data_IF_463329025723
#
_entry.id   IF_463329025723
#
_cell.length_a   1.000
_cell.length_b   1.000
_cell.length_c   1.000
_cell.angle_alpha   90.00
_cell.angle_beta   90.00
_cell.angle_gamma   90.00
#
_symmetry.space_group_name_H-M   'P 1'
#
loop_
_entity.id
_entity.type
_entity.pdbx_description
1 polymer ?
#
# COMPACT_ATOMS: atom_id res chain seq x y z
N UNK A 1 11.36 -21.01 -34.29
CA UNK A 1 10.53 -20.25 -33.10
C UNK A 1 11.39 -18.57 -32.64
N UNK A 2 11.00 -17.59 -32.78
CA UNK A 2 11.56 -16.88 -32.53
C UNK A 2 11.16 -16.44 -31.31
N UNK A 3 12.70 -16.52 -30.53
CA UNK A 3 12.43 -16.43 -28.64
C UNK A 3 12.07 -14.60 -28.34
N UNK A 4 10.87 -14.63 -27.33
CA UNK A 4 10.34 -13.87 -26.65
C UNK A 4 11.25 -13.26 -26.33
N UNK A 5 12.24 -11.66 -26.48
CA UNK A 5 13.10 -11.07 -25.88
C UNK A 5 12.52 -10.86 -24.24
N UNK A 6 13.79 -11.41 -23.38
CA UNK A 6 13.47 -11.02 -22.03
C UNK A 6 13.58 -9.98 -21.92
N UNK A 7 12.59 -9.16 -20.93
CA UNK A 7 12.19 -8.07 -20.31
C UNK A 7 12.46 -6.78 -21.71
N UNK A 8 12.22 -6.97 -22.35
CA UNK A 8 12.43 -6.07 -23.68
C UNK A 8 11.10 -5.25 -24.07
N UNK A 9 11.06 -4.42 -24.47
CA UNK A 9 9.68 -3.25 -24.63
C UNK A 9 9.09 -3.13 -23.81
N UNK A 10 7.37 -2.96 -24.24
CA UNK A 10 6.28 -2.91 -23.43
C UNK A 10 5.94 -4.41 -23.49
N UNK A 11 5.54 -5.35 -22.10
CA UNK A 11 4.95 -6.08 -22.05
C UNK A 11 3.61 -5.92 -21.35
N UNK A 12 1.83 -5.75 -22.23
CA UNK A 12 0.72 -5.72 -21.88
C UNK A 12 0.21 -6.13 -21.09
N UNK A 13 -0.78 -6.71 -20.50
CA UNK A 13 -1.63 -7.76 -19.77
C UNK A 13 -3.01 -7.10 -19.84
N UNK A 14 -3.48 -5.88 -20.29
CA UNK A 14 -4.89 -5.09 -20.60
C UNK A 14 -5.00 -5.31 -21.94
N UNK A 15 -5.91 -5.67 -22.36
CA UNK A 15 -6.42 -5.85 -24.01
C UNK A 15 -7.08 -3.96 -24.72
N UNK A 16 -7.22 -3.60 -23.06
CA UNK A 16 -7.27 -2.15 -23.42
C UNK A 16 -6.17 -1.47 -23.53
N UNK A 17 -4.52 -1.52 -23.80
CA UNK A 17 -3.40 -0.77 -24.09
C UNK A 17 -2.98 -1.75 -24.99
N UNK A 18 -2.29 -0.73 -25.86
CA UNK A 18 -1.23 -0.95 -26.88
C UNK A 18 -0.05 -0.76 -26.19
N UNK A 19 0.85 -1.70 -27.26
CA UNK A 19 2.36 -1.17 -27.46
C UNK A 19 2.66 0.40 -27.72
N UNK A 20 1.86 0.71 -29.19
CA UNK A 20 1.86 1.41 -29.51
C UNK A 20 1.43 2.84 -28.81
N UNK A 21 0.39 2.42 -28.20
CA UNK A 21 -0.58 3.45 -27.67
C UNK A 21 0.44 4.39 -26.38
N UNK A 22 1.15 2.91 -25.87
CA UNK A 22 1.85 3.14 -24.55
C UNK A 22 3.23 3.57 -24.86
N UNK A 23 3.96 3.83 -25.95
CA UNK A 23 5.09 4.37 -26.06
C UNK A 23 4.84 5.49 -26.51
N UNK A 24 3.56 6.15 -27.13
CA UNK A 24 3.29 7.14 -27.93
C UNK A 24 3.01 8.42 -27.01
N UNK A 25 2.67 7.95 -25.60
CA UNK A 25 2.28 8.49 -24.53
C UNK A 25 3.08 8.53 -23.60
N UNK A 26 4.51 8.12 -23.49
CA UNK A 26 5.57 7.82 -22.83
C UNK A 26 6.05 9.18 -23.42
N UNK A 27 6.24 9.28 -24.80
CA UNK A 27 6.68 10.59 -25.21
C UNK A 27 6.39 12.14 -25.06
N UNK A 28 4.80 11.79 -24.85
CA UNK A 28 3.91 13.01 -24.96
C UNK A 28 3.59 13.45 -23.60
N UNK A 29 3.28 14.69 -23.45
CA UNK A 29 3.34 15.34 -21.98
C UNK A 29 3.21 14.86 -20.51
N UNK A 30 4.04 14.20 -19.56
CA UNK A 30 3.93 13.80 -18.75
C UNK A 30 3.44 14.47 -17.03
N UNK A 31 2.84 14.47 -16.87
CA UNK A 31 2.11 15.18 -15.37
C UNK A 31 2.72 14.47 -14.39
N UNK A 32 3.56 14.65 -13.28
CA UNK A 32 4.25 14.15 -12.25
C UNK A 32 3.05 14.00 -11.20
N UNK A 33 2.72 12.66 -10.86
CA UNK A 33 1.94 12.37 -9.56
C UNK A 33 2.63 12.72 -8.27
N UNK A 34 3.81 12.19 -8.46
CA UNK A 34 4.62 12.05 -6.70
C UNK A 34 5.98 11.20 -7.16
N UNK A 35 6.55 11.08 -6.54
CA UNK A 35 8.55 10.45 -6.22
C UNK A 35 8.20 9.86 -4.57
N UNK A 36 8.50 8.22 -4.67
CA UNK A 36 9.04 7.72 -3.37
C UNK A 36 10.61 7.38 -3.68
N UNK A 37 11.00 6.26 -2.83
CA UNK A 37 12.12 5.76 -2.86
C UNK A 37 12.52 4.79 -3.65
N UNK A 38 11.28 4.43 -4.48
CA UNK A 38 11.27 3.57 -5.35
C UNK A 38 11.10 4.65 -7.49
N UNK A 39 10.90 5.27 -6.76
CA UNK A 39 10.64 6.40 -8.29
C UNK A 39 9.85 7.43 -8.28
N UNK A 40 9.65 7.66 -9.58
CA UNK A 40 8.60 8.88 -10.01
C UNK A 40 7.23 8.05 -10.25
N UNK A 41 5.98 8.60 -10.02
CA UNK A 41 4.95 8.23 -10.21
C UNK A 41 4.39 9.29 -11.50
N UNK A 42 3.39 8.88 -12.52
CA UNK A 42 3.32 9.89 -13.68
C UNK A 42 1.89 9.62 -14.11
N UNK A 43 0.84 10.41 -14.47
CA UNK A 43 -0.36 10.22 -15.39
C UNK A 43 -0.01 10.88 -16.41
N UNK A 44 -0.80 9.88 -17.50
CA UNK A 44 -0.67 10.01 -19.32
C UNK A 44 -1.91 9.42 -19.46
N UNK A 45 -2.40 10.18 -20.37
CA UNK A 45 -3.76 10.06 -20.94
C UNK A 45 -3.75 9.34 -22.46
N UNK A 46 -3.74 7.54 -22.74
CA UNK A 46 -3.66 7.15 -23.88
C UNK A 46 -4.15 7.72 -25.45
N UNK A 47 -4.44 7.50 -26.08
CA UNK A 47 -4.56 7.75 -27.65
C UNK A 47 -6.16 7.41 -27.48
N UNK A 48 -6.61 6.23 -26.80
CA UNK A 48 -8.05 5.50 -26.36
C UNK A 48 -8.78 6.28 -25.34
N UNK A 49 -7.91 7.28 -25.05
CA UNK A 49 -8.64 8.17 -23.70
C UNK A 49 -8.28 7.72 -22.50
N UNK A 50 -7.75 6.49 -22.63
CA UNK A 50 -7.22 5.87 -20.84
C UNK A 50 -6.78 6.09 -20.33
N UNK A 51 -7.17 7.01 -19.22
CA UNK A 51 -5.99 7.44 -18.28
C UNK A 51 -5.44 6.35 -17.35
N UNK A 52 -3.71 6.38 -17.65
CA UNK A 52 -3.20 5.54 -16.26
C UNK A 52 -2.01 6.02 -15.86
N UNK A 53 -1.54 5.35 -14.88
CA UNK A 53 -0.11 5.70 -13.88
C UNK A 53 0.65 5.33 -14.21
N UNK A 54 2.06 5.60 -14.77
CA UNK A 54 3.31 5.03 -14.63
C UNK A 54 4.02 5.54 -13.87
N UNK A 55 4.94 4.05 -12.84
CA UNK A 55 5.80 3.99 -12.36
C UNK A 55 6.88 3.82 -13.08
N UNK A 56 8.18 5.00 -12.85
CA UNK A 56 9.25 4.92 -13.52
C UNK A 56 9.94 4.43 -12.69
N UNK A 57 10.71 3.54 -12.02
CA UNK A 57 11.36 3.22 -11.44
C UNK A 57 13.12 3.65 -11.24
N UNK A 58 13.42 4.19 -10.28
CA UNK A 58 15.13 5.03 -10.48
C UNK A 58 16.14 4.04 -11.38
N UNK A 59 17.11 4.87 -11.59
CA UNK A 59 18.34 3.81 -12.73
C UNK A 59 18.91 2.92 -11.36
N UNK A 60 18.86 1.50 -12.33
CA UNK A 60 19.47 0.12 -11.38
C UNK A 60 20.62 0.20 -11.45
N UNK A 61 21.19 1.57 -11.08
CA UNK A 61 22.71 1.55 -10.97
C UNK A 61 22.82 1.06 -9.86
N UNK A 62 22.54 0.77 -8.78
CA UNK A 62 23.32 0.29 -7.45
C UNK A 62 22.73 -1.18 -7.41
N UNK A 63 22.04 -1.49 -8.24
CA UNK A 63 21.91 -3.11 -8.31
C UNK A 63 22.19 -3.84 -9.78
N UNK A 64 23.91 -4.00 -9.38
CA UNK A 64 24.40 -4.74 -10.83
C UNK A 64 23.35 -4.37 -12.23
N UNK A 65 23.50 -3.08 -12.72
CA UNK A 65 23.19 -2.94 -14.20
C UNK A 65 22.94 -4.05 -14.60
N UNK A 66 21.63 -4.07 -15.49
CA UNK A 66 21.64 -5.33 -16.26
C UNK A 66 22.51 -5.19 -17.04
N UNK A 67 23.52 -4.31 -17.09
CA UNK A 67 24.21 -4.38 -18.30
C UNK A 67 25.96 -4.83 -17.68
N UNK A 68 26.10 -5.34 -16.68
CA UNK A 68 27.40 -5.16 -15.41
C UNK A 68 27.57 -6.31 -15.08
N UNK A 69 26.56 -7.18 -14.57
CA UNK A 69 26.43 -8.92 -14.18
C UNK A 69 24.95 -8.99 -14.04
N UNK A 70 23.68 -9.24 -14.52
CA UNK A 70 22.99 -9.97 -14.26
C UNK A 70 23.03 -11.11 -15.54
N UNK A 71 22.74 -12.44 -14.77
CA UNK A 71 22.67 -13.72 -15.44
C UNK A 71 21.63 -13.60 -16.26
N UNK A 72 21.28 -14.12 -17.25
CA UNK A 72 19.80 -14.20 -18.04
C UNK A 72 18.97 -14.86 -17.11
N UNK A 73 19.15 -15.76 -16.13
CA UNK A 73 18.14 -16.14 -15.28
C UNK A 73 17.74 -15.01 -14.29
N UNK A 74 18.51 -14.19 -13.48
CA UNK A 74 17.95 -13.04 -12.90
C UNK A 74 16.94 -12.59 -13.75
N UNK A 75 17.18 -11.59 -14.95
CA UNK A 75 16.11 -11.51 -16.02
C UNK A 75 14.88 -12.01 -16.25
N UNK A 76 14.93 -13.77 -16.62
CA UNK A 76 14.07 -14.32 -16.53
C UNK A 76 12.82 -14.59 -14.72
N UNK A 77 13.72 -14.11 -13.59
CA UNK A 77 13.09 -14.27 -12.48
C UNK A 77 12.25 -13.21 -12.04
N UNK A 78 13.03 -12.23 -12.98
CA UNK A 78 12.10 -10.45 -12.59
C UNK A 78 10.36 -10.85 -13.47
N UNK A 79 11.54 -11.52 -14.68
CA UNK A 79 9.89 -11.57 -15.66
C UNK A 79 8.81 -12.03 -14.98
N UNK A 80 9.56 -13.43 -14.98
CA UNK A 80 8.18 -14.27 -14.33
C UNK A 80 7.66 -13.84 -12.99
N UNK A 81 8.51 -12.51 -11.89
CA UNK A 81 7.01 -12.19 -11.00
C UNK A 81 6.61 -11.02 -11.37
N UNK A 82 6.93 -10.44 -12.58
CA UNK A 82 5.96 -9.76 -13.04
C UNK A 82 4.76 -10.07 -13.39
N UNK A 83 4.63 -10.91 -14.25
CA UNK A 83 3.86 -11.87 -14.66
C UNK A 83 2.75 -12.69 -13.56
N UNK A 84 3.22 -12.71 -12.47
CA UNK A 84 2.66 -13.22 -11.21
C UNK A 84 1.91 -12.37 -10.92
N UNK A 85 2.44 -10.74 -10.60
CA UNK A 85 2.16 -10.01 -9.98
C UNK A 85 1.12 -9.20 -11.19
N UNK A 86 1.06 -9.29 -12.60
CA UNK A 86 -0.04 -8.93 -13.46
C UNK A 86 -1.38 -10.22 -13.86
N UNK A 87 -0.82 -11.17 -12.91
CA UNK A 87 -2.09 -12.40 -13.09
C UNK A 87 -2.88 -11.83 -11.55
N UNK A 88 -2.46 -11.26 -10.66
CA UNK A 88 -3.58 -10.86 -9.62
C UNK A 88 -4.71 -10.45 -10.08
N UNK A 89 -5.54 -10.33 -9.52
CA UNK A 89 -7.11 -10.37 -9.65
C UNK A 89 -8.21 -10.06 -8.48
N UNK A 90 -7.84 -8.95 -8.22
CA UNK A 90 -9.08 -8.62 -6.67
C UNK A 90 -8.75 -6.69 -6.72
N UNK A 91 -10.25 -6.86 -6.60
CA UNK A 91 -11.17 -5.60 -6.39
C UNK A 91 -10.19 -4.38 -5.80
N UNK A 92 -9.45 -4.82 -4.07
CA UNK A 92 -8.86 -4.03 -3.56
C UNK A 92 -7.09 -4.33 -4.13
N UNK A 93 -6.97 -4.38 -4.97
CA UNK A 93 -5.27 -4.44 -5.46
C UNK A 93 -5.46 -3.65 -6.96
N UNK A 94 -4.37 -2.76 -6.78
CA UNK A 94 -3.68 -2.56 -8.24
C UNK A 94 -3.17 -3.85 -9.05
N UNK A 95 -3.83 -3.94 -10.68
CA UNK A 95 -3.89 -4.67 -10.88
C UNK A 95 -2.58 -4.38 -11.79
N UNK A 96 -1.34 -4.94 -12.57
CA UNK A 96 -0.27 -4.69 -13.17
C UNK A 96 -0.90 -4.64 -14.59
N UNK A 97 -1.06 -3.48 -15.33
CA UNK A 97 -1.58 -3.25 -16.89
C UNK A 97 -0.29 -3.63 -18.08
N UNK A 98 0.49 -3.27 -17.69
CA UNK A 98 1.29 -3.20 -18.46
C UNK A 98 2.75 -3.14 -17.67
N UNK A 99 4.27 -3.15 -18.15
CA UNK A 99 5.34 -3.16 -18.30
C UNK A 99 6.86 -2.47 -18.85
N UNK A 100 7.10 -1.51 -19.22
CA UNK A 100 8.17 -1.14 -20.56
C UNK A 100 9.41 -0.92 -19.72
N UNK A 101 10.33 -1.59 -20.23
CA UNK A 101 11.90 -1.89 -20.61
C UNK A 101 12.69 -1.16 -21.83
N UNK A 102 12.75 0.14 -21.43
CA UNK A 102 13.61 0.42 -22.85
C UNK A 102 14.98 1.03 -22.00
N UNK A 103 15.86 0.52 -22.78
CA UNK A 103 17.54 0.54 -22.29
C UNK A 103 17.77 0.45 -20.78
N UNK A 104 18.20 1.58 -20.10
CA UNK A 104 18.07 1.99 -18.54
C UNK A 104 16.53 2.07 -17.81
N UNK A 105 15.80 2.73 -18.57
CA UNK A 105 14.63 2.97 -17.80
C UNK A 105 13.62 1.25 -17.56
N UNK A 106 12.61 1.26 -16.45
CA UNK A 106 12.09 -0.02 -15.99
C UNK A 106 10.78 1.05 -15.46
N UNK A 107 9.45 0.84 -16.52
CA UNK A 107 8.22 1.38 -15.72
C UNK A 107 7.43 0.59 -15.71
N UNK A 108 6.27 0.43 -14.98
CA UNK A 108 4.89 -0.27 -14.39
C UNK A 108 4.07 0.53 -14.47
N UNK A 109 3.12 -0.11 -15.41
CA UNK A 109 1.87 0.79 -15.82
C UNK A 109 0.44 0.56 -15.13
N UNK A 110 -0.41 1.31 -14.65
CA UNK A 110 -1.28 0.81 -13.51
C UNK A 110 -2.20 1.94 -13.94
N UNK A 111 -3.54 1.59 -13.51
CA UNK A 111 -4.81 2.06 -13.81
C UNK A 111 -4.61 3.73 -13.13
N UNK A 112 -5.28 4.64 -13.43
CA UNK A 112 -4.57 5.64 -13.06
C UNK A 112 -5.97 6.14 -11.26
N UNK A 113 -5.95 6.60 -10.55
CA UNK A 113 -6.09 6.41 -9.43
C UNK A 113 -6.94 8.10 -9.08
N UNK A 114 -7.82 8.54 -9.39
CA UNK A 114 -8.37 9.64 -9.38
C UNK A 114 -8.24 10.59 -7.55
N UNK A 115 -8.65 9.93 -6.45
CA UNK A 115 -8.50 10.46 -5.59
C UNK A 115 -6.99 10.28 -4.97
N UNK A 116 -6.21 9.98 -5.58
CA UNK A 116 -4.64 9.71 -4.65
C UNK A 116 -4.33 8.70 -4.33
N UNK A 117 -3.39 8.81 -2.90
CA UNK A 117 -2.78 7.85 -2.33
C UNK A 117 -3.86 8.20 -1.12
N UNK A 118 -4.04 7.33 0.03
CA UNK A 118 -4.53 7.46 1.04
C UNK A 118 -3.28 8.78 2.32
N UNK A 119 -2.46 8.79 1.76
CA UNK A 119 -1.51 9.88 2.52
C UNK A 119 -2.10 11.09 1.72
N UNK A 120 -2.43 11.30 0.31
CA UNK A 120 -2.94 12.44 -0.22
C UNK A 120 -4.42 13.01 0.36
N UNK A 121 -5.02 11.83 0.65
CA UNK A 121 -6.17 12.29 1.56
C UNK A 121 -6.64 12.23 2.80
N UNK A 122 -5.29 11.98 3.57
CA UNK A 122 -5.21 12.26 5.16
C UNK A 122 -5.03 13.35 5.25
N UNK A 123 -3.47 13.96 4.34
CA UNK A 123 -3.39 15.50 4.48
C UNK A 123 -4.44 16.35 4.07
N UNK A 124 -5.02 16.17 3.17
CA UNK A 124 -6.71 17.22 2.98
C UNK A 124 -7.11 17.06 4.40
N UNK A 125 -7.48 15.95 4.72
CA UNK A 125 -8.37 15.99 6.12
C UNK A 125 -7.68 16.57 7.11
N UNK A 126 -6.55 16.40 7.48
CA UNK A 126 -5.38 17.24 8.40
C UNK A 126 -5.82 18.86 8.48
N UNK A 127 -5.50 19.52 6.99
CA UNK A 127 -5.66 20.62 6.71
C UNK A 127 -7.00 21.31 6.29
N UNK A 128 -8.06 19.97 6.87
CA UNK A 128 -9.36 20.50 6.86
C UNK A 128 -9.90 21.06 5.25
N UNK A 129 -9.50 19.90 4.24
CA UNK A 129 -9.93 20.67 3.02
C UNK A 129 -10.75 19.11 2.31
N UNK A 130 -11.07 18.11 3.34
CA UNK A 130 -11.91 17.07 2.89
C UNK A 130 -12.01 16.49 3.98
N UNK A 131 -13.27 15.85 4.53
CA UNK A 131 -14.36 15.61 5.32
C UNK A 131 -13.80 14.22 5.03
N UNK A 132 -13.33 12.88 5.63
CA UNK A 132 -13.54 12.10 5.57
C UNK A 132 -14.18 11.24 6.56
N UNK A 133 -15.56 10.86 6.49
CA UNK A 133 -16.71 10.19 7.88
C UNK A 133 -16.13 8.72 7.72
N UNK A 134 -16.57 8.48 9.24
CA UNK A 134 -15.85 7.06 9.93
C UNK A 134 -16.25 6.07 8.70
N UNK A 135 -17.55 5.86 8.21
CA UNK A 135 -17.86 4.47 6.93
C UNK A 135 -16.98 4.85 5.97
N UNK A 136 -16.32 6.21 5.79
CA UNK A 136 -15.54 5.87 4.47
C UNK A 136 -14.10 5.23 4.84
N UNK A 137 -13.81 5.26 6.34
CA UNK A 137 -12.47 5.41 7.03
C UNK A 137 -12.42 3.57 7.15
N UNK A 138 -13.86 3.21 7.62
CA UNK A 138 -13.86 2.37 7.60
C UNK A 138 -13.59 1.51 6.72
N UNK A 139 -14.65 1.52 5.71
CA UNK A 139 -14.40 0.93 4.04
C UNK A 139 -13.34 0.35 3.25
N UNK A 140 -12.63 1.79 4.06
CA UNK A 140 -11.10 1.59 3.29
C UNK A 140 -10.22 0.78 3.85
N UNK A 141 -10.44 0.44 5.66
CA UNK A 141 -9.56 -0.21 6.38
C UNK A 141 -10.03 -1.95 6.07
N UNK A 142 -11.41 -1.61 5.99
CA UNK A 142 -12.13 -2.93 5.37
C UNK A 142 -11.16 -3.57 4.14
N UNK A 143 -11.40 -2.57 3.13
CA UNK A 143 -11.35 -2.78 1.91
C UNK A 143 -9.36 -3.38 1.78
N UNK A 144 -8.35 -2.80 2.62
CA UNK A 144 -7.04 -3.23 2.91
C UNK A 144 -7.47 -4.27 2.81
N UNK A 145 -7.37 -4.84 4.51
CA UNK A 145 -7.55 -6.01 5.05
C UNK A 145 -8.05 -7.31 3.80
N UNK A 146 -9.23 -7.02 2.72
CA UNK A 146 -9.63 -8.07 1.53
C UNK A 146 -8.78 -8.07 1.21
N UNK A 147 -7.95 -7.11 0.29
CA UNK A 147 -6.37 -6.94 -0.27
C UNK A 147 -5.39 -7.69 0.57
N UNK A 148 -5.28 -7.86 1.30
CA UNK A 148 -4.09 -8.81 2.61
C UNK A 148 -4.56 -10.04 1.99
N UNK A 149 -5.79 -10.34 3.08
CA UNK A 149 -6.62 -11.37 2.91
C UNK A 149 -6.39 -12.41 1.17
N UNK A 150 -6.27 -11.61 0.50
CA UNK A 150 -6.55 -12.70 -0.99
C UNK A 150 -4.81 -12.75 -1.07
N UNK A 151 -3.97 -12.12 -0.81
CA UNK A 151 -2.02 -12.26 -0.99
C UNK A 151 -2.09 -12.96 -0.20
N UNK A 152 -2.54 -13.61 0.78
CA UNK A 152 -2.02 -13.86 2.28
C UNK A 152 -2.55 -15.19 2.47
N UNK A 153 -3.98 -15.81 2.02
CA UNK A 153 -4.55 -16.95 1.72
C UNK A 153 -5.19 -17.18 0.76
N UNK A 154 -5.64 -16.52 -0.37
CA UNK A 154 -5.88 -17.13 -1.64
C UNK A 154 -5.47 -17.26 -2.85
N UNK A 155 -4.38 -16.35 -3.01
CA UNK A 155 -3.38 -16.73 -3.77
C UNK A 155 -2.28 -18.35 -3.66
N UNK A 156 -2.02 -18.93 -4.74
CA UNK A 156 -1.39 -20.09 -4.68
C UNK A 156 -0.50 -20.33 -4.16
N UNK A 157 0.84 -18.92 -4.55
CA UNK A 157 1.82 -19.22 -3.33
C UNK A 157 1.66 -17.83 -2.54
N UNK A 158 1.65 -17.73 -1.46
CA UNK A 158 1.63 -16.51 -0.42
C UNK A 158 2.62 -15.45 -0.77
N UNK A 159 1.29 -14.47 -1.19
CA UNK A 159 2.23 -13.08 -1.32
C UNK A 159 2.28 -12.14 -0.19
N UNK A 160 3.40 -11.93 0.64
CA UNK A 160 3.58 -10.66 1.52
C UNK A 160 3.62 -9.29 1.04
N UNK A 161 3.47 -8.35 1.48
CA UNK A 161 3.21 -6.98 0.39
C UNK A 161 4.24 -6.39 0.52
N UNK A 162 5.26 -6.37 1.69
CA UNK A 162 6.31 -6.02 2.35
C UNK A 162 6.68 -4.56 2.44
N UNK A 163 5.82 -3.38 1.90
CA UNK A 163 5.67 -2.28 1.87
C UNK A 163 4.33 -1.54 2.19
N UNK A 164 3.73 -1.78 3.46
CA UNK A 164 2.41 -1.53 3.43
C UNK A 164 2.73 -0.21 4.40
N UNK A 165 1.69 1.14 3.60
CA UNK A 165 1.27 2.33 4.06
C UNK A 165 0.48 3.27 3.27
N UNK A 166 0.56 3.94 4.23
CA UNK A 166 -1.07 5.21 3.41
C UNK A 166 -0.49 5.66 1.74
N UNK A 167 0.81 5.60 1.41
CA UNK A 167 1.49 6.01 -0.22
C UNK A 167 1.41 5.42 -0.90
N UNK A 168 0.98 3.80 -0.54
CA UNK A 168 1.08 2.64 -0.86
C UNK A 168 -0.70 2.07 -1.17
N UNK A 169 -1.41 3.11 -0.71
CA UNK A 169 -3.49 2.41 -0.50
C UNK A 169 -3.68 3.39 -1.69
N UNK A 170 -3.83 3.23 -2.69
CA UNK A 170 -4.35 4.20 -3.35
C UNK A 170 -6.15 3.83 -3.56
N UNK A 171 -6.77 5.63 -4.02
CA UNK A 171 -8.08 5.50 -3.66
C UNK A 171 -8.33 5.84 -5.10
N UNK A 172 -9.78 4.80 -5.46
CA UNK A 172 -10.46 5.36 -6.96
C UNK A 172 -11.66 6.22 -6.45
N UNK A 173 -12.54 6.59 -7.90
CA UNK A 173 -13.25 7.40 -7.45
C UNK A 173 -14.24 7.31 -6.31
N UNK A 174 -14.48 6.37 -5.72
CA UNK A 174 -15.61 6.04 -5.15
C UNK A 174 -14.66 5.51 -3.53
N UNK A 175 -13.44 6.29 -3.01
CA UNK A 175 -12.67 5.84 -2.61
C UNK A 175 -12.36 4.62 -1.83
N UNK A 176 -12.69 3.83 -2.85
CA UNK A 176 -12.70 2.11 -2.53
C UNK A 176 -10.84 2.06 -2.50
N UNK A 177 -10.19 1.37 -1.73
CA UNK A 177 -9.08 1.43 -1.46
C UNK A 177 -8.35 0.26 -2.67
N UNK A 178 -7.10 0.35 -3.45
CA UNK A 178 -6.52 -0.76 -3.82
C UNK A 178 -5.01 -0.61 -3.19
N UNK A 179 -4.71 -1.75 -3.13
CA UNK A 179 -3.22 -1.47 -2.87
C UNK A 179 -2.27 -1.44 -3.79
N UNK A 180 -0.96 -1.06 -3.69
CA UNK A 180 -0.14 -0.66 -4.99
C UNK A 180 1.19 -1.11 -4.42
N UNK A 181 1.80 -1.57 -5.67
CA UNK A 181 3.83 -1.87 -5.29
C UNK A 181 3.52 -3.33 -4.34
N UNK A 182 2.47 -4.05 -4.31
CA UNK A 182 2.29 -5.59 -3.79
C UNK A 182 3.92 -6.60 -4.13
N UNK A 183 4.59 -7.02 -2.98
CA UNK A 183 5.88 -7.81 -3.66
C UNK A 183 6.54 -7.46 -4.22
N UNK A 184 6.94 -5.84 -4.84
CA UNK A 184 7.87 -5.14 -5.60
C UNK A 184 8.76 -5.33 -4.57
N UNK A 185 8.75 -4.87 -3.63
CA UNK A 185 9.99 -4.82 -2.73
C UNK A 185 11.18 -5.84 -2.98
N UNK A 186 10.29 -7.32 -2.72
CA UNK A 186 10.86 -9.09 -2.34
C UNK A 186 11.67 -8.79 -4.14
N UNK A 187 10.91 -7.99 -5.14
CA UNK A 187 11.75 -8.22 -6.32
C UNK A 187 12.59 -7.33 -6.86
N UNK A 188 12.85 -6.12 -6.00
CA UNK A 188 13.76 -4.78 -6.18
C UNK A 188 14.42 -4.28 -4.86
N UNK A 189 15.04 -5.09 -4.46
CA UNK A 189 15.59 -4.98 -3.31
C UNK A 189 16.33 -3.83 -2.52
N UNK A 190 16.70 -3.16 -3.13
CA UNK A 190 16.77 -1.60 -3.04
C UNK A 190 16.22 -0.81 -2.32
N UNK A 191 14.56 -1.26 -2.53
CA UNK A 191 13.69 -0.33 -1.83
C UNK A 191 13.58 -1.15 -0.27
N UNK A 192 14.06 -2.01 -0.21
CA UNK A 192 14.08 -2.35 1.50
C UNK A 192 14.33 -1.58 2.54
N UNK A 193 15.53 -0.67 2.32
CA UNK A 193 16.26 0.10 3.44
C UNK A 193 15.82 1.32 3.72
N UNK A 194 14.98 1.68 4.12
CA UNK A 194 14.11 2.42 4.60
C UNK A 194 13.30 1.84 5.67
N UNK A 195 13.39 1.76 6.91
CA UNK A 195 12.70 1.32 7.91
C UNK A 195 11.27 2.39 8.10
N UNK A 196 10.52 2.57 7.98
CA UNK A 196 8.96 2.80 8.13
C UNK A 196 8.71 3.67 9.25
N UNK A 197 8.03 4.27 9.97
CA UNK A 197 7.14 4.08 11.29
C UNK A 197 5.95 3.54 10.89
N UNK A 198 5.61 2.85 9.71
CA UNK A 198 4.72 1.50 9.62
C UNK A 198 5.52 0.10 9.45
N UNK A 199 6.16 0.08 9.53
CA UNK A 199 7.21 -1.32 9.59
C UNK A 199 6.94 -1.79 10.72
N UNK A 200 7.04 -3.29 11.59
CA UNK A 200 6.51 -4.18 12.42
C UNK A 200 8.27 -3.86 12.98
N UNK A 201 8.29 -4.33 14.33
CA UNK A 201 9.55 -4.26 15.09
C UNK A 201 9.84 -5.56 14.40
N UNK A 202 9.88 -6.42 14.05
CA UNK A 202 10.87 -7.97 13.19
C UNK A 202 11.15 -7.82 12.22
N UNK A 203 10.74 -6.99 11.15
CA UNK A 203 10.99 -6.27 9.66
C UNK A 203 12.37 -5.83 9.49
N UNK A 204 12.83 -5.37 10.69
CA UNK A 204 14.24 -4.70 10.13
C UNK A 204 15.52 -5.89 10.72
N UNK A 205 14.92 -6.79 10.80
CA UNK A 205 15.58 -8.56 10.48
C UNK A 205 15.00 -8.88 9.50
N UNK A 206 15.68 -9.00 8.44
CA UNK A 206 14.97 -9.55 6.88
C UNK A 206 14.92 -11.15 6.53
N UNK A 207 15.45 -11.83 7.54
CA UNK A 207 14.79 -12.98 7.55
C UNK A 207 13.20 -13.40 8.24
N UNK A 208 13.01 -12.19 8.84
CA UNK A 208 11.58 -12.34 10.15
C UNK A 208 10.23 -11.81 9.59
N UNK A 209 9.78 -11.31 8.44
CA UNK A 209 9.03 -10.65 7.76
C UNK A 209 7.90 -11.73 7.46
N UNK A 210 6.84 -11.87 7.76
CA UNK A 210 5.72 -12.78 7.39
C UNK A 210 4.67 -11.84 7.36
N UNK A 211 3.22 -12.75 7.06
CA UNK A 211 1.94 -11.66 7.29
C UNK A 211 1.62 -11.01 7.98
N UNK A 212 1.96 -11.51 9.30
CA UNK A 212 1.88 -10.05 10.57
C UNK A 212 2.53 -9.22 10.84
N UNK A 213 4.07 -9.38 9.57
CA UNK A 213 4.39 -8.29 9.19
C UNK A 213 3.31 -6.93 8.65
N UNK A 214 2.79 -7.52 7.93
CA UNK A 214 2.31 -6.68 6.56
C UNK A 214 0.55 -6.39 8.38
N UNK A 215 0.44 -7.43 8.97
CA UNK A 215 -0.66 -6.63 9.55
C UNK A 215 -0.72 -5.39 10.70
N UNK A 216 0.84 -5.56 10.92
CA UNK A 216 1.38 -4.10 11.99
C UNK A 216 1.29 -2.98 10.97
N UNK A 217 2.11 -3.29 9.60
CA UNK A 217 1.39 -2.28 9.20
C UNK A 217 0.27 -1.90 8.93
N UNK A 218 -0.25 -2.34 8.59
CA UNK A 218 -2.38 -2.20 8.91
C UNK A 218 -2.79 -1.59 9.77
N UNK A 219 -2.20 -2.09 10.85
CA UNK A 219 -2.55 -1.42 12.29
C UNK A 219 -1.93 -0.08 12.42
N UNK A 220 -0.65 0.44 11.93
CA UNK A 220 -0.56 1.97 11.99
C UNK A 220 -1.30 2.30 10.82
N UNK A 221 -1.72 2.15 10.21
CA UNK A 221 -2.85 2.91 9.29
C UNK A 221 -3.86 2.60 9.54
N UNK A 222 -4.99 1.49 10.31
CA UNK A 222 -6.25 1.99 11.24
C UNK A 222 -6.15 2.33 12.29
N UNK A 223 -4.76 2.91 13.01
CA UNK A 223 -4.88 4.09 14.01
C UNK A 223 -4.20 5.77 13.43
N UNK A 224 -3.97 5.45 12.00
CA UNK A 224 -4.15 6.95 11.42
C UNK A 224 -5.33 7.36 11.18
N UNK A 225 -6.64 6.36 10.36
CA UNK A 225 -7.54 6.08 10.11
C UNK A 225 -8.75 6.57 11.46
N UNK A 226 -8.06 6.09 12.84
CA UNK A 226 -9.19 6.29 13.72
C UNK A 226 -8.57 7.98 14.46
N UNK A 227 -7.02 8.27 14.29
CA UNK A 227 -6.93 9.19 15.27
C UNK A 227 -6.81 10.64 14.08
N UNK A 228 -6.99 10.67 12.62
CA UNK A 228 -6.83 11.44 12.02
C UNK A 228 -5.45 11.97 11.83
N UNK A 229 -4.47 11.28 13.08
CA UNK A 229 -3.02 12.33 12.83
C UNK A 229 -1.66 11.61 12.07
N UNK A 230 -0.97 12.62 12.13
CA UNK A 230 0.06 11.35 11.57
C UNK A 230 0.85 10.86 12.47
N UNK A 231 1.52 9.49 12.09
CA UNK A 231 1.91 8.73 13.05
C UNK A 231 3.35 9.08 13.12
N UNK A 232 3.97 10.21 12.72
CA UNK A 232 5.02 10.85 12.82
C UNK A 232 5.21 11.51 14.22
N UNK A 233 3.85 12.45 14.05
CA UNK A 233 3.86 13.53 15.00
C UNK A 233 4.43 12.91 16.52
N UNK A 234 4.50 13.71 17.28
CA UNK A 234 5.26 13.72 18.80
C UNK A 234 3.90 13.74 19.41
N UNK A 235 3.43 12.12 19.30
CA UNK A 235 2.47 10.96 20.42
C UNK A 235 3.48 11.20 21.75
N UNK A 236 4.85 11.62 21.20
CA UNK A 236 5.72 11.14 22.38
C UNK A 236 6.25 12.31 23.29
N UNK A 237 5.83 13.61 23.13
CA UNK A 237 6.01 14.56 24.14
C UNK A 237 5.31 14.56 25.09
N UNK A 238 3.80 14.33 25.35
CA UNK A 238 3.00 15.14 26.36
C UNK A 238 3.02 13.73 27.08
N UNK A 239 3.28 12.59 27.08
CA UNK A 239 3.25 11.58 27.94
C UNK A 239 4.73 11.14 28.66
N UNK A 240 5.05 11.56 29.35
CA UNK A 240 6.27 10.64 29.94
C UNK A 240 7.34 9.61 29.41
N UNK A 241 6.86 8.99 28.67
CA UNK A 241 7.46 7.76 27.94
C UNK A 241 7.91 7.93 26.71
N UNK A 242 7.94 8.28 25.66
CA UNK A 242 7.99 9.01 24.39
C UNK A 242 7.90 6.95 23.51
N UNK A 243 7.13 6.71 24.00
CA UNK A 243 6.46 5.45 22.79
C UNK A 243 5.81 5.26 21.86
N UNK A 244 5.72 4.62 20.94
CA UNK A 244 5.00 4.21 19.33
C UNK A 244 3.66 4.29 19.90
N UNK A 245 2.83 4.64 18.67
CA UNK A 245 1.43 4.48 18.38
C UNK A 245 0.39 3.91 19.09
N UNK A 246 1.22 2.36 18.98
CA UNK A 246 0.53 1.53 19.58
C UNK A 246 0.61 1.16 21.48
N UNK A 247 2.11 1.72 21.80
CA UNK A 247 2.15 1.64 23.13
C UNK A 247 0.99 3.16 24.06
N UNK A 248 0.87 4.39 23.06
CA UNK A 248 -0.04 5.77 23.51
C UNK A 248 -1.24 4.64 23.49
N UNK A 249 -1.69 4.31 22.67
CA UNK A 249 -3.16 3.75 22.36
C UNK A 249 -4.08 2.41 23.27
N UNK A 250 -2.29 2.09 24.00
CA UNK A 250 -2.61 1.09 25.20
C UNK A 250 -2.98 1.26 26.18
N UNK A 251 -2.26 2.47 26.37
CA UNK A 251 -2.06 3.20 27.65
C UNK A 251 -3.70 4.07 27.84
N UNK A 252 -4.14 4.82 27.11
CA UNK A 252 -5.56 5.57 26.92
C UNK A 252 -6.74 4.42 26.69
N UNK A 253 -6.34 3.22 26.08
CA UNK A 253 -7.17 1.87 26.64
C UNK A 253 -7.03 1.43 28.01
N UNK A 254 -5.76 1.56 29.12
CA UNK A 254 -5.89 1.17 30.34
C UNK A 254 -6.55 2.13 30.90
N UNK A 255 -6.23 3.27 31.06
CA UNK A 255 -6.50 4.29 31.17
C UNK A 255 -8.05 4.93 31.85
N UNK A 256 -8.78 4.36 30.65
CA UNK A 256 -10.27 4.36 30.12
C UNK A 256 -10.58 5.68 29.52
N UNK A 257 -9.48 6.45 28.71
CA UNK A 257 -9.28 7.76 27.78
C UNK A 257 -9.41 7.44 26.40
N UNK A 258 -9.85 6.17 25.93
CA UNK A 258 -9.97 5.61 25.00
C UNK A 258 -10.33 6.82 23.43
N UNK A 259 -11.58 7.31 23.97
CA UNK A 259 -12.45 8.12 23.74
C UNK A 259 -11.26 9.54 23.07
N UNK A 260 -10.12 9.92 23.74
CA UNK A 260 -9.43 10.73 23.55
C UNK A 260 -8.47 10.67 22.00
N UNK A 261 -8.27 9.24 22.05
CA UNK A 261 -7.74 8.92 20.80
C UNK A 261 -8.39 9.56 19.62
N UNK A 262 -9.69 9.01 19.85
CA UNK A 262 -10.44 9.19 18.54
C UNK A 262 -10.02 10.59 17.87
N UNK A 263 -10.87 10.79 16.38
CA UNK A 263 -10.91 11.72 15.49
C UNK A 263 -12.11 12.86 16.08
N UNK A 264 -12.23 13.60 16.35
CA UNK A 264 -13.38 14.35 16.94
C UNK A 264 -14.26 15.01 15.58
N UNK A 265 -13.20 15.04 14.67
CA UNK A 265 -14.13 15.63 13.70
C UNK A 265 -15.57 14.57 13.08
N UNK A 266 -14.93 13.27 12.89
CA UNK A 266 -16.07 12.44 12.40
C UNK A 266 -16.85 11.04 13.80
N UNK A 267 -16.39 12.26 15.29
CA UNK A 267 -17.35 11.57 16.08
C UNK A 267 -18.86 12.08 15.66
N UNK A 268 -20.00 11.09 14.78
CA UNK A 268 -21.17 11.06 14.98
C UNK A 268 -21.96 10.89 16.09
N UNK A 269 -23.09 9.88 15.45
CA UNK A 269 -23.72 9.11 16.24
C UNK A 269 -23.29 8.51 17.85
N UNK A 270 -23.99 8.11 18.49
CA UNK A 270 -23.35 6.94 19.93
C UNK A 270 -22.66 5.91 19.01
N UNK A 271 -23.62 5.60 17.69
CA UNK A 271 -23.20 4.26 17.44
C UNK A 271 -21.95 3.96 16.78
N UNK A 272 -21.88 5.19 15.70
CA UNK A 272 -20.20 5.08 15.22
C UNK A 272 -19.59 5.38 16.46
N UNK A 273 -19.44 5.86 17.46
CA UNK A 273 -18.47 5.70 18.19
C UNK A 273 -17.89 4.91 18.76
N UNK A 274 -19.02 3.65 19.29
CA UNK A 274 -18.93 2.32 19.60
C UNK A 274 -17.77 1.46 18.45
N UNK A 275 -18.33 1.60 17.58
CA UNK A 275 -17.54 0.75 16.61
C UNK A 275 -16.10 1.19 16.03
N UNK A 276 -15.98 2.73 16.12
CA UNK A 276 -14.77 3.28 16.59
C UNK A 276 -13.62 2.55 17.65
N UNK A 277 -14.41 2.44 18.70
CA UNK A 277 -13.49 2.16 20.20
C UNK A 277 -13.48 0.47 20.06
N UNK A 278 -14.15 -0.48 19.38
CA UNK A 278 -14.08 -1.79 18.73
C UNK A 278 -12.88 -1.45 17.52
N UNK A 279 -12.91 -0.79 17.29
CA UNK A 279 -11.57 -0.56 15.90
C UNK A 279 -10.26 -0.45 16.37
N UNK A 280 -10.09 0.65 17.39
CA UNK A 280 -9.25 1.01 18.29
C UNK A 280 -8.89 -0.10 18.89
N UNK A 281 -9.70 -0.99 19.48
CA UNK A 281 -8.73 -2.23 20.17
C UNK A 281 -8.49 -3.39 18.97
N UNK A 282 -9.00 -3.34 17.81
CA UNK A 282 -8.72 -4.47 17.16
C UNK A 282 -6.71 -3.92 16.17
N UNK A 283 -6.94 -2.28 16.23
CA UNK A 283 -5.56 -1.32 16.30
C UNK A 283 -4.68 -1.72 17.17
N UNK A 284 -4.85 -1.99 18.81
CA UNK A 284 -4.09 -2.02 19.91
C UNK A 284 -3.23 -3.56 19.16
N UNK A 285 -4.03 -4.46 18.92
CA UNK A 285 -4.09 -5.76 18.96
C UNK A 285 -3.18 -5.78 17.50
N UNK A 286 -3.43 -5.65 16.46
CA UNK A 286 -2.26 -5.28 15.34
C UNK A 286 -1.36 -5.12 15.70
N UNK A 287 -0.72 -3.92 16.75
CA UNK A 287 -0.15 -3.45 16.58
C UNK A 287 0.79 -4.61 18.06
N UNK A 288 1.04 -5.10 18.10
CA UNK A 288 1.48 -6.29 19.19
C UNK A 288 2.73 -6.26 18.46
N UNK A 289 3.74 -6.33 19.83
CA UNK A 289 5.27 -6.28 19.52
C UNK A 289 5.80 -8.15 19.34
N UNK A 290 4.73 -8.62 19.27
CA UNK A 290 4.86 -9.87 19.07
C UNK A 290 4.03 -10.66 17.93
N UNK A 291 4.94 -10.84 16.60
CA UNK A 291 3.97 -11.35 15.62
C UNK A 291 2.93 -12.58 16.13
N UNK A 292 2.97 -13.56 17.09
CA UNK A 292 1.86 -14.71 17.83
C UNK A 292 0.63 -13.73 18.32
N UNK A 293 0.58 -12.43 18.52
CA UNK A 293 -0.93 -11.60 19.36
C UNK A 293 -1.52 -11.46 17.85
N UNK A 294 -0.85 -10.80 17.31
CA UNK A 294 -1.48 -10.27 15.93
C UNK A 294 -2.67 -11.13 15.31
N UNK A 295 -3.96 -10.51 14.70
CA UNK A 295 -4.25 -11.39 14.17
C UNK A 295 -3.62 -11.58 12.27
N UNK A 296 -4.72 -13.00 11.77
CA UNK A 296 -4.42 -13.00 10.81
C UNK A 296 -5.23 -12.16 9.55
N UNK A 297 -5.00 -11.80 8.07
CA UNK A 297 -5.79 -11.20 8.03
C UNK A 297 -7.31 -11.35 7.44
N UNK A 298 -7.55 -12.56 7.58
CA UNK A 298 -8.52 -13.68 7.36
C UNK A 298 -9.64 -12.99 8.37
N UNK A 299 -9.20 -13.34 9.48
CA UNK A 299 -9.82 -13.21 11.26
C UNK A 299 -10.15 -11.56 10.78
N UNK A 300 -9.44 -10.39 10.88
CA UNK A 300 -9.45 -8.95 10.15
C UNK A 300 -10.75 -8.94 9.36
N UNK A 301 -11.16 -9.50 8.43
CA UNK A 301 -11.84 -9.30 7.77
C UNK A 301 -13.01 -9.53 8.33
N UNK A 302 -13.19 -10.87 9.29
CA UNK A 302 -14.61 -10.90 10.14
C UNK A 302 -14.34 -9.67 11.24
N UNK A 303 -13.75 -9.31 11.96
CA UNK A 303 -13.62 -8.50 12.80
C UNK A 303 -14.33 -7.03 12.51
N UNK A 304 -13.67 -6.78 11.35
CA UNK A 304 -14.36 -5.56 11.04
C UNK A 304 -15.09 -5.19 9.98
N UNK A 305 -15.91 -6.04 9.58
CA UNK A 305 -17.03 -6.20 8.85
C UNK A 305 -17.99 -6.14 10.04
N UNK A 306 -18.01 -7.12 10.98
CA UNK A 306 -18.58 -6.54 12.29
C UNK A 306 -19.18 -5.82 12.69
N UNK A 307 -18.37 -4.35 12.81
CA UNK A 307 -18.24 -3.30 12.91
C UNK A 307 -19.36 -2.41 12.70
N UNK A 308 -19.46 -2.73 11.08
CA UNK A 308 -20.78 -2.08 10.22
C UNK A 308 -22.17 -3.08 10.10
N UNK A 309 -22.39 -4.00 10.79
CA UNK A 309 -23.52 -4.54 11.39
C UNK A 309 -24.18 -4.26 12.34
N UNK A 310 -25.27 -3.60 11.93
CA UNK A 310 -26.78 -3.47 12.68
C UNK A 310 -27.59 -3.54 12.13
#
# INVERSE_FOLDING_TARGET
>A
MKQTPILKGPVVFSPKITPKSLHAALSNGIQLLGSDLNGKYYKMVLDNGLVVAVKRLGSLEGVGSPESSSSKSVKRRLQKELELLAGLRHRNLMSLRAYVRESDEFSLVYDYMPNGSLEDVMNKVRTKEVELGWEIRLRVAVGIVKGLQYLHFSCETQILHYNLKPTNVMLDSEFEPRLADCGLAKIMPSSHTAVSCYSAPESSQSNRYTDKSDIFSFGMILGVLLTGRDPTHPFCEESASGGSLGQWLKHLQQSGEAREALDKTILGEEVEEDEMLMALRITIICLSDFPADRPSSDELVHMLTQLHSF
#
